data_IF_978125816839
#
_entry.id   IF_978125816839
#
_cell.length_a   1.000
_cell.length_b   1.000
_cell.length_c   1.000
_cell.angle_alpha   90.00
_cell.angle_beta   90.00
_cell.angle_gamma   90.00
#
_symmetry.space_group_name_H-M   'P 1'
#
loop_
_entity.id
_entity.type
_entity.pdbx_description
1 polymer ?
#
# COMPACT_ATOMS: atom_id res chain seq x y z
N UNK A 1 -9.70 42.88 -20.28
CA UNK A 1 -10.16 41.37 -20.70
C UNK A 1 -9.02 40.52 -20.88
N UNK A 2 -8.20 41.27 -21.70
CA UNK A 2 -6.85 39.75 -22.07
C UNK A 2 -6.45 39.46 -20.58
N UNK A 3 -6.35 40.20 -19.35
CA UNK A 3 -5.54 40.03 -18.04
C UNK A 3 -6.25 38.99 -17.16
N UNK A 4 -7.93 38.60 -17.46
CA UNK A 4 -8.80 37.93 -16.82
C UNK A 4 -8.48 36.66 -17.77
N UNK A 5 -8.12 36.79 -18.55
CA UNK A 5 -8.26 35.15 -19.63
C UNK A 5 -7.04 34.54 -19.22
N UNK A 6 -5.71 35.66 -19.29
CA UNK A 6 -4.71 34.85 -18.74
C UNK A 6 -4.36 34.67 -17.39
N UNK A 7 -4.94 34.88 -15.73
CA UNK A 7 -5.01 34.45 -14.95
C UNK A 7 -5.95 33.25 -15.09
N UNK A 8 -7.01 33.23 -15.74
CA UNK A 8 -7.65 32.08 -15.42
C UNK A 8 -6.79 30.78 -16.32
N UNK A 9 -6.68 31.11 -17.58
CA UNK A 9 -5.67 30.04 -18.24
C UNK A 9 -4.60 29.60 -16.75
N UNK A 10 -3.72 30.59 -16.38
CA UNK A 10 -2.59 30.19 -15.79
C UNK A 10 -3.27 29.26 -13.99
N UNK A 11 -4.60 29.56 -13.79
CA UNK A 11 -4.94 28.71 -12.63
C UNK A 11 -5.56 27.74 -12.78
N UNK A 12 -6.31 27.39 -14.23
CA UNK A 12 -6.22 25.80 -14.57
C UNK A 12 -5.00 25.43 -15.18
N UNK A 13 -3.58 25.84 -15.38
CA UNK A 13 -2.70 24.68 -15.42
C UNK A 13 -2.25 24.60 -14.40
N UNK A 14 -2.21 25.05 -13.29
CA UNK A 14 -1.88 25.24 -11.61
C UNK A 14 -2.63 24.40 -11.14
N UNK A 15 -3.57 23.94 -11.62
CA UNK A 15 -4.75 22.85 -11.07
C UNK A 15 -4.75 21.56 -11.36
N UNK A 16 -4.31 21.78 -13.06
CA UNK A 16 -3.69 20.33 -13.45
C UNK A 16 -2.55 19.54 -13.17
N UNK A 17 -1.60 20.82 -13.20
CA UNK A 17 -0.26 20.01 -12.64
C UNK A 17 -0.24 19.97 -11.16
N UNK A 18 -1.20 20.27 -10.62
CA UNK A 18 -1.19 19.52 -8.94
C UNK A 18 -2.13 18.50 -9.04
N UNK A 19 -2.98 17.73 -9.51
CA UNK A 19 -3.36 16.84 -9.72
C UNK A 19 -2.36 15.45 -9.99
N UNK A 20 -1.79 16.36 -11.08
CA UNK A 20 -0.63 15.31 -11.96
C UNK A 20 0.65 15.09 -10.76
N UNK A 21 0.78 16.03 -9.74
CA UNK A 21 1.66 15.50 -8.92
C UNK A 21 1.01 14.38 -7.70
N UNK A 22 0.00 14.30 -7.67
CA UNK A 22 -0.92 13.75 -6.48
C UNK A 22 -0.90 12.27 -7.21
N UNK A 23 -1.09 12.05 -8.43
CA UNK A 23 -1.45 10.37 -8.74
C UNK A 23 0.47 9.94 -8.63
N UNK A 24 1.38 10.70 -8.90
CA UNK A 24 2.81 10.32 -8.63
C UNK A 24 2.89 9.75 -7.29
N UNK A 25 2.53 10.63 -5.88
CA UNK A 25 2.60 10.08 -4.63
C UNK A 25 1.28 9.08 -3.72
N UNK A 26 0.59 8.60 -4.98
CA UNK A 26 0.09 7.05 -5.20
C UNK A 26 0.03 5.77 -5.67
N UNK A 27 2.01 5.46 -4.74
CA UNK A 27 2.10 4.23 -5.24
C UNK A 27 1.39 3.23 -4.60
N UNK A 28 0.19 2.80 -6.15
CA UNK A 28 -0.83 1.96 -6.16
C UNK A 28 -0.28 0.34 -5.79
N UNK A 29 1.24 0.39 -5.43
CA UNK A 29 1.43 -1.09 -5.67
C UNK A 29 1.29 -1.54 -4.41
N UNK A 30 0.90 -2.97 -3.83
CA UNK A 30 0.68 -3.12 -2.27
C UNK A 30 1.71 -3.44 -1.78
N UNK A 31 2.31 -3.05 -0.80
CA UNK A 31 3.19 -3.51 -0.03
C UNK A 31 3.65 -4.68 0.46
N UNK A 32 4.77 -5.18 -0.33
CA UNK A 32 5.14 -6.37 -0.57
C UNK A 32 6.26 -6.67 0.57
N UNK A 33 6.07 -7.28 1.89
CA UNK A 33 7.34 -7.39 2.54
C UNK A 33 7.89 -8.94 2.36
N UNK A 34 9.21 -9.25 2.02
CA UNK A 34 9.69 -10.58 2.04
C UNK A 34 10.29 -10.56 3.04
N UNK A 35 10.11 -12.18 3.31
CA UNK A 35 10.83 -12.94 4.39
C UNK A 35 11.83 -14.05 3.93
N UNK A 36 13.38 -13.22 3.93
CA UNK A 36 14.47 -14.62 3.30
C UNK A 36 14.32 -15.37 3.89
N UNK A 37 14.02 -16.73 3.48
CA UNK A 37 14.28 -17.79 4.26
C UNK A 37 15.23 -18.89 3.27
N UNK A 38 15.92 -19.88 4.67
CA UNK A 38 16.49 -20.99 3.82
C UNK A 38 15.79 -21.88 2.78
N UNK A 39 16.41 -22.64 2.11
CA UNK A 39 15.33 -23.73 1.27
C UNK A 39 14.41 -24.10 2.24
N UNK A 40 15.14 -25.07 2.48
CA UNK A 40 14.27 -26.18 4.18
C UNK A 40 13.37 -25.30 4.72
N UNK A 41 13.41 -23.97 5.29
CA UNK A 41 12.18 -23.02 5.40
C UNK A 41 11.11 -22.85 4.85
N UNK A 42 11.64 -23.01 3.24
CA UNK A 42 10.09 -22.22 2.47
C UNK A 42 8.91 -22.62 2.98
N UNK A 43 8.65 -24.07 3.14
CA UNK A 43 7.54 -24.65 3.06
C UNK A 43 6.92 -24.18 4.81
N UNK A 44 7.62 -24.21 5.51
CA UNK A 44 7.10 -24.02 7.30
C UNK A 44 6.81 -22.33 7.06
N UNK A 45 7.42 -21.79 6.37
CA UNK A 45 7.26 -20.00 6.32
C UNK A 45 5.99 -19.89 5.78
N UNK A 46 6.04 -20.66 4.59
CA UNK A 46 4.21 -20.54 4.03
C UNK A 46 3.09 -20.96 4.34
N UNK A 47 3.38 -22.14 5.54
CA UNK A 47 2.35 -22.69 6.00
C UNK A 47 2.01 -21.59 7.29
N UNK A 48 3.14 -20.98 7.84
CA UNK A 48 2.63 -20.15 9.40
C UNK A 48 2.12 -18.93 8.73
N UNK A 49 2.62 -18.96 7.76
CA UNK A 49 1.87 -17.05 6.81
C UNK A 49 0.19 -17.56 6.80
N UNK A 50 0.01 -18.86 6.26
CA UNK A 50 -1.50 -19.05 5.90
C UNK A 50 -1.96 -19.31 6.87
N UNK A 51 -1.62 -20.02 7.75
CA UNK A 51 -2.34 -20.09 9.69
C UNK A 51 -2.50 -18.30 9.99
N UNK A 52 -1.66 -16.93 10.23
CA UNK A 52 -1.96 -16.07 10.43
C UNK A 52 -2.46 -15.26 9.30
N UNK A 53 -3.08 -15.44 8.16
CA UNK A 53 -3.66 -14.70 7.63
C UNK A 53 -5.20 -15.23 7.82
N UNK A 54 -5.37 -15.77 8.39
CA UNK A 54 -6.64 -16.56 9.55
C UNK A 54 -7.32 -16.06 10.57
N UNK A 55 -6.04 -15.59 10.95
CA UNK A 55 -6.47 -14.40 12.73
C UNK A 55 -6.75 -13.26 12.46
N UNK A 56 -7.76 -12.97 13.37
CA UNK A 56 -8.56 -11.85 13.31
C UNK A 56 -7.72 -10.43 13.34
N UNK A 57 -7.87 -9.26 12.53
CA UNK A 57 -6.84 -8.10 12.74
C UNK A 57 -7.20 -7.33 13.80
N UNK A 58 -6.62 -6.99 15.10
CA UNK A 58 -6.77 -6.71 16.60
C UNK A 58 -5.72 -5.48 15.80
N UNK A 59 -5.97 -4.11 16.77
CA UNK A 59 -5.24 -2.90 17.25
C UNK A 59 -4.46 -3.82 18.31
N UNK A 60 -3.13 -2.80 18.85
CA UNK A 60 -2.03 -3.34 19.54
C UNK A 60 -2.89 -3.45 20.80
N UNK A 61 -3.92 -2.83 21.22
CA UNK A 61 -4.54 -2.43 22.93
C UNK A 61 -5.76 -4.07 22.56
N UNK A 62 -5.58 -4.78 21.37
CA UNK A 62 -6.65 -5.95 21.58
C UNK A 62 -7.53 -5.87 21.01
N UNK A 63 -8.43 -4.77 20.61
CA UNK A 63 -9.46 -4.38 19.90
C UNK A 63 -9.72 -4.82 18.41
N UNK A 64 -11.23 -5.24 18.55
CA UNK A 64 -11.27 -5.85 17.02
C UNK A 64 -11.09 -4.65 15.60
N UNK A 65 -10.86 -4.78 15.01
CA UNK A 65 -11.20 -4.01 13.74
C UNK A 65 -11.84 -4.39 13.32
N UNK A 66 -12.85 -3.22 13.34
CA UNK A 66 -14.62 -3.56 12.66
C UNK A 66 -14.52 -3.41 11.44
N UNK A 67 -13.53 -2.94 10.45
CA UNK A 67 -13.56 -2.32 8.86
C UNK A 67 -12.97 -3.19 8.74
N UNK A 68 -12.97 -3.58 7.10
CA UNK A 68 -12.41 -4.40 6.29
C UNK A 68 -10.61 -3.82 6.11
N UNK A 69 -10.10 -3.05 6.85
CA UNK A 69 -9.13 -2.47 6.04
C UNK A 69 -7.51 -3.90 5.90
N UNK A 70 -8.62 -5.16 5.39
CA UNK A 70 -7.38 -5.66 5.23
C UNK A 70 -6.92 -5.96 3.57
N UNK A 71 -7.35 -4.80 2.84
CA UNK A 71 -6.92 -4.77 1.40
C UNK A 71 -5.36 -3.38 1.71
N UNK A 72 -5.44 -2.58 2.87
CA UNK A 72 -4.54 -1.90 3.05
C UNK A 72 -3.18 -2.55 3.78
N UNK A 73 -3.53 -3.29 4.66
CA UNK A 73 -2.11 -4.41 4.82
C UNK A 73 -1.22 -4.80 4.02
N UNK A 74 -0.09 -4.79 4.68
CA UNK A 74 1.13 -5.21 3.51
C UNK A 74 0.82 -6.59 3.43
N UNK A 75 1.32 -6.95 2.13
CA UNK A 75 1.40 -8.57 1.78
C UNK A 75 2.56 -8.75 1.99
N UNK A 76 2.72 -10.13 2.86
CA UNK A 76 3.74 -10.93 3.79
C UNK A 76 4.01 -12.26 2.41
N UNK A 77 5.29 -12.24 1.98
CA UNK A 77 5.94 -13.87 1.55
C UNK A 77 6.98 -14.11 1.68
N UNK A 78 7.16 -15.73 1.79
CA UNK A 78 8.85 -16.22 1.75
C UNK A 78 9.36 -16.43 0.76
N UNK A 79 10.63 -15.89 0.70
CA UNK A 79 11.46 -15.80 -0.40
C UNK A 79 12.70 -17.08 -0.28
N UNK A 80 13.35 -17.27 -1.25
CA UNK A 80 14.62 -18.16 -0.95
C UNK A 80 15.91 -17.09 -0.80
N UNK A 81 16.83 -17.53 0.29
CA UNK A 81 17.64 -16.43 0.31
C UNK A 81 18.77 -17.11 -0.83
N UNK A 82 18.98 -15.92 -1.39
CA UNK A 82 20.23 -16.05 -2.82
C UNK A 82 21.86 -16.82 -2.89
#
# INVERSE_FOLDING_TARGET
>A
MTKTYAIAAALICAAAASWAATEVLVENEPTVIEISVTQDKLAECRETLRNVAQAPTVHDNGTPMLFDYSEDLPQVRCVVEA
#
